data_IF_935801350990
#
_entry.id   IF_935801350990
#
_cell.length_a   1.000
_cell.length_b   1.000
_cell.length_c   1.000
_cell.angle_alpha   90.00
_cell.angle_beta   90.00
_cell.angle_gamma   90.00
#
_symmetry.space_group_name_H-M   'P 1'
#
loop_
_entity.id
_entity.type
_entity.pdbx_description
1 polymer ?
#
# COMPACT_ATOMS: atom_id res chain seq x y z
N UNK A 1 9.84 13.18 -5.66
CA UNK A 1 8.46 12.37 -5.31
C UNK A 1 8.23 11.32 -6.30
N UNK A 2 7.66 9.86 -5.56
CA UNK A 2 7.88 8.96 -6.50
C UNK A 2 6.23 9.44 -7.60
N UNK A 3 5.90 8.86 -8.81
CA UNK A 3 5.40 9.23 -9.38
C UNK A 3 3.81 8.16 -9.16
N UNK A 4 2.69 9.32 -9.43
CA UNK A 4 1.46 8.61 -8.89
C UNK A 4 0.42 8.24 -9.37
N UNK A 5 -0.11 7.14 -9.76
CA UNK A 5 -1.28 6.98 -10.49
C UNK A 5 -2.96 6.52 -9.77
N UNK A 6 -3.68 7.46 -9.81
CA UNK A 6 -5.12 6.85 -9.21
C UNK A 6 -5.55 5.76 -9.99
N UNK A 7 -5.92 4.51 -9.13
CA UNK A 7 -6.83 3.38 -10.00
C UNK A 7 -7.98 3.12 -9.46
N UNK A 8 -8.79 2.69 -10.21
CA UNK A 8 -10.34 2.66 -9.40
C UNK A 8 -10.40 1.64 -8.64
N UNK A 9 -9.80 0.38 -8.49
CA UNK A 9 -9.93 -0.55 -7.38
C UNK A 9 -8.20 -1.14 -7.26
N UNK A 10 -8.14 -1.16 -6.30
CA UNK A 10 -6.48 -2.07 -5.52
C UNK A 10 -7.68 -3.21 -4.47
N UNK A 11 -6.93 -4.27 -4.00
CA UNK A 11 -7.54 -5.28 -3.18
C UNK A 11 -7.03 -4.82 -1.55
N UNK A 12 -8.13 -4.80 -0.77
CA UNK A 12 -7.65 -4.47 0.37
C UNK A 12 -6.84 -5.27 0.97
N UNK A 13 -6.38 -4.97 1.76
CA UNK A 13 -5.28 -6.21 2.62
C UNK A 13 -6.15 -5.85 4.35
N UNK A 14 -6.39 -4.40 4.88
CA UNK A 14 -6.85 -3.95 6.19
C UNK A 14 -8.02 -3.91 6.20
N UNK A 15 -9.06 -4.68 6.78
CA UNK A 15 -10.72 -4.45 7.44
C UNK A 15 -10.66 -3.32 8.00
N UNK A 16 -12.17 -2.64 7.93
CA UNK A 16 -12.35 -1.91 8.74
C UNK A 16 -12.41 -2.42 10.33
N UNK A 17 -12.68 -3.58 10.91
CA UNK A 17 -13.28 -4.20 12.17
C UNK A 17 -11.17 -4.04 12.67
N UNK A 18 -10.13 -4.10 11.94
CA UNK A 18 -9.27 -4.45 12.67
C UNK A 18 -8.69 -2.40 13.19
N UNK A 19 -8.97 -1.58 12.84
CA UNK A 19 -8.66 -0.24 12.99
C UNK A 19 -9.36 -0.36 14.32
N UNK A 20 -10.10 -1.19 15.13
CA UNK A 20 -10.06 -1.11 16.50
C UNK A 20 -8.98 -1.74 17.71
N UNK A 21 -8.45 -2.32 16.69
CA UNK A 21 -7.05 -3.47 17.60
C UNK A 21 -5.81 -2.34 17.12
N UNK A 22 -6.20 -1.35 16.51
CA UNK A 22 -4.59 -0.53 16.44
C UNK A 22 -5.00 0.93 15.78
N UNK A 23 -5.02 1.52 17.41
CA UNK A 23 -6.20 2.90 17.23
C UNK A 23 -4.26 3.50 17.63
N UNK A 24 -3.41 3.35 17.22
CA UNK A 24 -2.00 3.95 17.07
C UNK A 24 -2.06 4.05 15.49
N UNK A 25 -2.87 3.70 15.11
CA UNK A 25 -2.74 3.67 12.95
C UNK A 25 -1.29 3.21 12.80
N UNK A 26 -1.07 2.23 13.36
CA UNK A 26 0.61 1.94 13.07
C UNK A 26 1.07 0.49 12.55
N UNK A 27 -0.69 -0.01 12.03
CA UNK A 27 -0.38 -1.01 11.03
C UNK A 27 -0.50 -0.73 9.60
N UNK A 28 0.53 -1.79 8.83
CA UNK A 28 0.83 -2.02 7.65
C UNK A 28 0.56 -3.22 7.40
N UNK A 29 0.35 -3.45 6.23
CA UNK A 29 0.45 -4.95 5.36
C UNK A 29 0.55 -4.85 4.03
N UNK A 30 1.57 -5.74 3.56
CA UNK A 30 2.23 -5.88 2.58
C UNK A 30 2.23 -7.34 1.87
N UNK A 31 1.81 -7.59 0.82
CA UNK A 31 1.64 -8.49 -0.07
C UNK A 31 2.50 -8.49 -1.21
N UNK A 32 3.60 -9.90 -1.17
CA UNK A 32 4.71 -9.59 -1.86
C UNK A 32 4.33 -10.84 -3.09
N UNK A 33 4.28 -11.06 -4.31
CA UNK A 33 4.34 -11.79 -5.36
C UNK A 33 5.70 -11.55 -6.55
N UNK A 34 5.91 -12.85 -6.50
CA UNK A 34 7.30 -13.00 -7.53
C UNK A 34 6.41 -13.59 -9.15
N UNK A 35 7.08 -12.71 -9.66
CA UNK A 35 6.07 -13.48 -11.43
C UNK A 35 7.57 -12.73 -12.31
N UNK A 36 6.67 -13.64 -13.46
CA UNK A 36 7.84 -14.08 -14.73
C UNK A 36 8.81 -12.35 -15.06
N UNK A 37 8.00 -11.25 -14.59
CA UNK A 37 7.82 -10.23 -15.34
C UNK A 37 8.88 -9.31 -14.10
N UNK A 38 9.16 -9.73 -12.84
CA UNK A 38 9.62 -9.55 -11.75
C UNK A 38 9.03 -9.67 -10.26
N UNK A 39 9.01 -8.38 -9.64
CA UNK A 39 8.33 -8.32 -8.19
C UNK A 39 7.05 -7.48 -8.35
N UNK A 40 5.51 -7.97 -7.78
CA UNK A 40 4.48 -7.09 -7.66
C UNK A 40 4.58 -6.87 -5.91
N UNK A 41 4.34 -5.93 -5.81
CA UNK A 41 4.21 -5.07 -4.11
C UNK A 41 2.89 -4.45 -4.14
N UNK A 42 1.78 -5.10 -3.46
CA UNK A 42 0.61 -4.31 -2.91
C UNK A 42 0.44 -4.09 -1.36
N UNK A 43 0.79 -2.94 -1.12
CA UNK A 43 0.46 -2.56 0.32
C UNK A 43 -0.53 -1.96 0.66
N UNK A 44 -1.42 -1.63 2.09
CA UNK A 44 -1.90 -1.04 3.14
C UNK A 44 -1.47 -0.59 3.72
N UNK A 45 -2.18 0.47 4.41
CA UNK A 45 -1.75 0.97 5.83
C UNK A 45 -2.55 2.33 6.21
N UNK A 46 -3.10 1.90 7.31
CA UNK A 46 -3.97 3.04 8.03
C UNK A 46 -3.16 4.41 7.96
N UNK A 47 -1.81 4.58 7.66
CA UNK A 47 -1.59 6.04 7.34
C UNK A 47 -0.49 5.28 6.04
N UNK A 48 -1.20 6.44 5.39
CA UNK A 48 -0.70 6.31 3.50
C UNK A 48 0.77 6.81 3.50
N UNK A 49 1.39 7.98 4.42
CA UNK A 49 2.69 8.53 4.23
C UNK A 49 3.28 7.49 4.89
N UNK A 50 2.94 6.67 5.64
CA UNK A 50 4.27 5.25 5.99
C UNK A 50 4.42 4.30 4.78
N UNK A 51 3.33 4.05 4.21
CA UNK A 51 3.58 2.95 3.15
C UNK A 51 4.04 3.78 1.80
N UNK A 52 3.84 4.78 1.34
CA UNK A 52 4.49 5.94 0.03
C UNK A 52 6.17 5.93 0.63
N UNK A 53 6.57 6.10 1.90
CA UNK A 53 7.67 6.03 1.55
C UNK A 53 8.81 4.92 2.05
N UNK A 54 8.04 3.63 2.60
CA UNK A 54 8.20 2.20 2.14
C UNK A 54 8.65 1.79 1.02
N UNK A 55 7.31 2.25 0.07
CA UNK A 55 7.32 1.95 -1.07
C UNK A 55 8.68 2.32 -2.31
N UNK A 56 8.55 3.82 -1.80
CA UNK A 56 9.88 5.04 -2.46
C UNK A 56 11.02 4.18 -2.17
N UNK A 57 11.61 3.62 -0.80
CA UNK A 57 12.66 3.19 -0.69
C UNK A 57 12.63 1.92 -1.66
N UNK A 58 12.05 1.09 -2.42
CA UNK A 58 12.24 -0.32 -2.54
C UNK A 58 12.34 -0.04 -3.98
N UNK A 59 11.63 1.32 -5.10
CA UNK A 59 11.71 1.26 -6.24
C UNK A 59 11.46 2.53 -6.47
N UNK A 60 11.83 3.20 -7.69
CA UNK A 60 11.88 4.65 -8.18
C UNK A 60 10.34 4.75 -9.44
N UNK A 61 10.11 3.47 -9.63
CA UNK A 61 9.04 3.42 -10.23
C UNK A 61 7.13 3.96 -9.64
N UNK A 62 6.62 3.64 -10.99
CA UNK A 62 5.02 4.80 -10.09
C UNK A 62 4.09 3.97 -9.63
N UNK A 63 3.96 4.43 -8.20
CA UNK A 63 3.24 3.88 -7.71
C UNK A 63 1.16 3.95 -7.93
N UNK A 64 1.24 3.06 -8.05
CA UNK A 64 -0.70 2.65 -8.16
C UNK A 64 -1.27 3.23 -6.47
N UNK A 65 -1.90 4.27 -6.18
CA UNK A 65 -3.00 3.99 -5.86
C UNK A 65 -4.79 4.44 -5.60
N UNK A 66 -5.46 3.73 -4.52
CA UNK A 66 -6.43 4.00 -4.96
C UNK A 66 -7.51 5.03 -3.57
N UNK A 67 -8.24 5.76 -3.29
CA UNK A 67 -8.78 6.47 -2.52
C UNK A 67 -9.53 5.83 -2.45
N UNK A 68 -9.15 5.22 -1.01
CA UNK A 68 -10.86 4.66 0.34
C UNK A 68 -11.81 5.71 0.67
N UNK A 69 -12.85 5.44 0.03
CA UNK A 69 -14.10 6.96 0.70
C UNK A 69 -14.12 6.49 1.69
#
# INVERSE_FOLDING_TARGET
MPDVRFVADLPDLIDATEYADHPGGNLVRLRIQVTDAGVVLLGDAMRPITLEALLAAVDDGTIEQMLCG
#
